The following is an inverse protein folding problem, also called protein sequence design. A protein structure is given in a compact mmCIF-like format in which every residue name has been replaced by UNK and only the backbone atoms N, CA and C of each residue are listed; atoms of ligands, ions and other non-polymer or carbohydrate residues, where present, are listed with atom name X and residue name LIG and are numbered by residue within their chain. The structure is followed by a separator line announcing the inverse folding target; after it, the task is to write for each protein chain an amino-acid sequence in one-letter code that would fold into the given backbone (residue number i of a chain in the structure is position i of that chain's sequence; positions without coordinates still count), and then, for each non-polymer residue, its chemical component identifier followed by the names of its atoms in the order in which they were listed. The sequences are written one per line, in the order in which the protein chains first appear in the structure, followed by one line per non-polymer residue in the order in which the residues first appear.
data_IF_611679130314
#
_entry.id   IF_611679130314
#
_cell.length_a   1.000
_cell.length_b   1.000
_cell.length_c   1.000
_cell.angle_alpha   90.00
_cell.angle_beta   90.00
_cell.angle_gamma   90.00
#
_symmetry.space_group_name_H-M   'P 1'
#
loop_
_entity.id
_entity.type
_entity.pdbx_description
1 polymer ?
2 non-polymer ?
3 non-polymer ?
4 water ?
#
# COMPACT_ATOMS: atom_id res chain seq x y z
N UNK A 5 7.03 20.21 -9.00
CA UNK A 5 7.10 18.80 -9.38
C UNK A 5 7.03 17.83 -8.19
N UNK A 6 6.50 18.29 -7.05
CA UNK A 6 6.32 17.44 -5.86
C UNK A 6 4.85 17.45 -5.44
N UNK A 7 3.98 16.74 -6.17
CA UNK A 7 2.54 16.78 -5.83
C UNK A 7 2.16 16.11 -4.52
N UNK A 8 3.06 15.35 -3.88
CA UNK A 8 2.68 14.59 -2.69
C UNK A 8 3.29 15.15 -1.41
N UNK A 9 3.88 16.35 -1.47
CA UNK A 9 4.44 16.99 -0.28
C UNK A 9 3.39 17.06 0.82
N UNK A 10 3.79 16.71 2.03
CA UNK A 10 2.86 16.74 3.15
C UNK A 10 2.07 15.47 3.36
N UNK A 11 2.24 14.46 2.51
CA UNK A 11 1.51 13.21 2.62
C UNK A 11 2.49 12.11 3.03
N UNK A 12 2.04 11.22 3.92
CA UNK A 12 2.90 10.16 4.43
C UNK A 12 2.40 8.84 3.87
N UNK A 13 3.31 8.03 3.32
CA UNK A 13 2.96 6.76 2.69
C UNK A 13 3.65 5.63 3.41
N UNK A 14 2.88 4.61 3.84
CA UNK A 14 3.45 3.38 4.37
C UNK A 14 3.52 2.35 3.26
N UNK A 15 4.71 1.77 3.05
CA UNK A 15 4.94 0.73 2.06
C UNK A 15 5.25 -0.58 2.79
N UNK A 16 4.50 -1.64 2.51
CA UNK A 16 4.72 -2.95 3.17
C UNK A 16 5.02 -3.97 2.07
N UNK A 17 6.23 -4.54 2.07
CA UNK A 17 6.72 -5.30 0.92
C UNK A 17 7.95 -6.09 1.33
N UNK A 18 7.97 -7.40 1.08
CA UNK A 18 9.07 -8.22 1.59
C UNK A 18 10.29 -8.25 0.68
N UNK A 19 10.18 -7.90 -0.59
CA UNK A 19 11.33 -7.92 -1.49
C UNK A 19 12.02 -6.57 -1.40
N UNK A 20 13.28 -6.58 -0.95
CA UNK A 20 13.95 -5.30 -0.70
C UNK A 20 14.09 -4.48 -1.98
N UNK A 21 14.28 -5.13 -3.12
CA UNK A 21 14.46 -4.40 -4.37
C UNK A 21 13.21 -3.61 -4.71
N UNK A 22 12.04 -4.20 -4.52
CA UNK A 22 10.81 -3.46 -4.81
C UNK A 22 10.54 -2.42 -3.74
N UNK A 23 10.82 -2.75 -2.48
CA UNK A 23 10.76 -1.76 -1.40
C UNK A 23 11.55 -0.50 -1.79
N UNK A 24 12.75 -0.69 -2.34
CA UNK A 24 13.57 0.45 -2.74
C UNK A 24 12.96 1.21 -3.90
N UNK A 25 12.40 0.49 -4.89
CA UNK A 25 11.80 1.18 -6.03
C UNK A 25 10.64 2.06 -5.60
N UNK A 26 9.73 1.52 -4.77
CA UNK A 26 8.59 2.32 -4.32
C UNK A 26 9.06 3.52 -3.50
N UNK A 27 10.02 3.32 -2.61
CA UNK A 27 10.58 4.43 -1.84
C UNK A 27 11.08 5.52 -2.77
N UNK A 28 11.88 5.13 -3.77
CA UNK A 28 12.47 6.10 -4.69
C UNK A 28 11.39 6.88 -5.44
N UNK A 29 10.36 6.18 -5.93
CA UNK A 29 9.31 6.83 -6.69
C UNK A 29 8.54 7.81 -5.82
N UNK A 30 8.06 7.35 -4.66
CA UNK A 30 7.19 8.20 -3.87
C UNK A 30 7.95 9.33 -3.20
N UNK A 31 9.20 9.08 -2.81
CA UNK A 31 10.03 10.15 -2.28
C UNK A 31 10.28 11.23 -3.32
N UNK A 32 10.57 10.83 -4.56
CA UNK A 32 10.78 11.81 -5.61
C UNK A 32 9.55 12.66 -5.87
N UNK A 33 8.36 12.14 -5.54
CA UNK A 33 7.13 12.90 -5.69
C UNK A 33 6.80 13.75 -4.47
N UNK A 34 7.67 13.76 -3.45
CA UNK A 34 7.50 14.62 -2.30
C UNK A 34 6.89 13.97 -1.07
N UNK A 35 6.46 12.71 -1.14
CA UNK A 35 5.89 12.05 0.02
C UNK A 35 6.99 11.65 0.97
N UNK A 36 6.67 11.61 2.26
CA UNK A 36 7.56 10.99 3.22
C UNK A 36 7.11 9.54 3.39
N UNK A 37 8.06 8.63 3.34
CA UNK A 37 7.77 7.20 3.26
C UNK A 37 8.17 6.53 4.57
N UNK A 38 7.39 5.53 4.97
CA UNK A 38 7.76 4.59 6.00
C UNK A 38 7.68 3.22 5.36
N UNK A 39 8.74 2.42 5.48
CA UNK A 39 8.81 1.11 4.84
C UNK A 39 8.91 0.01 5.88
N UNK A 40 8.14 -1.04 5.69
CA UNK A 40 8.19 -2.21 6.56
C UNK A 40 8.39 -3.42 5.67
N UNK A 41 9.40 -4.20 5.97
CA UNK A 41 9.62 -5.42 5.21
C UNK A 41 8.63 -6.52 5.55
N UNK A 42 7.89 -6.38 6.64
CA UNK A 42 7.18 -7.51 7.22
C UNK A 42 5.76 -7.09 7.62
N UNK A 43 4.80 -8.00 7.43
CA UNK A 43 3.41 -7.70 7.76
C UNK A 43 3.12 -7.57 9.25
N UNK A 44 3.71 -8.47 10.06
CA UNK A 44 3.57 -8.34 11.51
C UNK A 44 4.15 -7.01 11.99
N UNK A 45 5.32 -6.64 11.47
CA UNK A 45 5.92 -5.35 11.83
C UNK A 45 5.00 -4.19 11.44
N UNK A 46 4.43 -4.23 10.24
CA UNK A 46 3.53 -3.17 9.82
C UNK A 46 2.31 -3.05 10.72
N UNK A 47 1.73 -4.19 11.09
CA UNK A 47 0.60 -4.21 12.02
C UNK A 47 0.93 -3.47 13.31
N UNK A 48 2.06 -3.81 13.93
CA UNK A 48 2.42 -3.14 15.18
C UNK A 48 2.59 -1.64 14.97
N UNK A 49 3.27 -1.24 13.89
CA UNK A 49 3.51 0.18 13.61
C UNK A 49 2.21 0.97 13.50
N UNK A 50 1.21 0.40 12.81
CA UNK A 50 -0.06 1.08 12.61
C UNK A 50 -0.78 1.35 13.93
N UNK A 51 -0.40 0.67 15.01
CA UNK A 51 -0.92 1.02 16.32
C UNK A 51 -0.51 2.40 16.80
N UNK A 52 0.58 2.96 16.26
CA UNK A 52 1.06 4.22 16.78
C UNK A 52 1.09 5.37 15.80
N UNK A 53 0.63 5.18 14.55
CA UNK A 53 0.63 6.27 13.60
C UNK A 53 -0.48 6.06 12.58
N UNK A 54 -0.67 7.08 11.74
CA UNK A 54 -1.82 7.14 10.85
C UNK A 54 -1.32 7.62 9.50
N UNK A 55 -0.79 6.72 8.67
CA UNK A 55 -0.35 7.14 7.32
C UNK A 55 -1.55 7.57 6.47
N UNK A 56 -1.25 8.38 5.46
CA UNK A 56 -2.30 8.83 4.54
C UNK A 56 -2.70 7.75 3.56
N UNK A 57 -1.77 6.85 3.26
CA UNK A 57 -1.96 5.76 2.32
C UNK A 57 -1.02 4.64 2.70
N UNK A 58 -1.48 3.41 2.55
CA UNK A 58 -0.59 2.26 2.67
C UNK A 58 -0.55 1.53 1.35
N UNK A 59 0.66 1.25 0.88
CA UNK A 59 0.89 0.39 -0.28
C UNK A 59 1.31 -0.96 0.25
N UNK A 60 0.65 -2.02 -0.18
CA UNK A 60 0.75 -3.31 0.49
C UNK A 60 0.88 -4.43 -0.53
N UNK A 61 1.79 -5.34 -0.24
CA UNK A 61 2.03 -6.58 -0.95
C UNK A 61 1.09 -7.65 -0.40
N UNK A 62 0.91 -8.74 -1.15
CA UNK A 62 0.09 -9.82 -0.61
C UNK A 62 1.00 -10.92 -0.08
N UNK A 63 1.83 -11.55 -0.92
CA UNK A 63 2.65 -12.66 -0.44
C UNK A 63 3.85 -12.13 0.32
N UNK A 64 3.89 -12.40 1.63
CA UNK A 64 5.00 -12.03 2.51
C UNK A 64 5.19 -13.13 3.54
N UNK A 65 6.45 -13.35 4.00
CA UNK A 65 6.80 -14.58 4.73
C UNK A 65 5.97 -14.98 5.93
N UNK A 66 5.89 -14.12 6.93
CA UNK A 66 5.32 -14.47 8.23
C UNK A 66 3.81 -14.29 8.28
N UNK A 67 3.35 -13.16 7.77
CA UNK A 67 1.94 -12.84 7.70
C UNK A 67 1.69 -12.09 6.40
N UNK A 68 0.80 -12.62 5.57
CA UNK A 68 0.56 -12.03 4.26
C UNK A 68 -0.29 -10.77 4.40
N UNK A 69 -0.36 -10.01 3.30
CA UNK A 69 -1.04 -8.73 3.34
C UNK A 69 -2.54 -8.84 3.54
N UNK A 70 -3.14 -9.95 3.13
CA UNK A 70 -4.59 -10.11 3.33
C UNK A 70 -4.91 -10.26 4.81
N UNK A 71 -4.08 -10.99 5.54
CA UNK A 71 -4.28 -11.09 6.98
C UNK A 71 -4.02 -9.74 7.65
N UNK A 72 -2.93 -9.07 7.25
CA UNK A 72 -2.68 -7.71 7.71
C UNK A 72 -3.91 -6.83 7.52
N UNK A 73 -4.45 -6.81 6.29
CA UNK A 73 -5.63 -6.00 6.03
C UNK A 73 -6.78 -6.36 6.96
N UNK A 74 -7.05 -7.65 7.14
CA UNK A 74 -8.19 -8.05 7.96
C UNK A 74 -8.03 -7.52 9.37
N UNK A 75 -6.83 -7.67 9.93
CA UNK A 75 -6.57 -7.22 11.29
C UNK A 75 -6.84 -5.72 11.44
N UNK A 76 -6.37 -4.92 10.50
CA UNK A 76 -6.52 -3.49 10.73
C UNK A 76 -7.94 -3.05 10.38
N UNK A 77 -8.60 -3.72 9.42
CA UNK A 77 -9.98 -3.38 9.15
C UNK A 77 -10.88 -3.81 10.31
N UNK A 78 -10.56 -4.96 10.93
CA UNK A 78 -11.38 -5.47 12.03
C UNK A 78 -11.34 -4.55 13.24
N UNK A 79 -10.31 -3.72 13.33
CA UNK A 79 -10.12 -2.80 14.44
C UNK A 79 -10.58 -1.39 14.09
N UNK A 80 -11.27 -1.23 12.96
CA UNK A 80 -11.87 0.03 12.60
C UNK A 80 -11.01 0.94 11.74
N UNK A 81 -9.79 0.53 11.43
CA UNK A 81 -8.88 1.36 10.64
C UNK A 81 -9.40 1.46 9.20
N UNK A 82 -9.68 2.68 8.74
CA UNK A 82 -10.08 2.88 7.35
C UNK A 82 -9.03 3.67 6.54
N UNK A 83 -7.75 3.46 6.85
CA UNK A 83 -6.67 3.98 6.00
C UNK A 83 -6.88 3.51 4.56
N UNK A 84 -6.75 4.41 3.57
CA UNK A 84 -6.79 3.97 2.17
C UNK A 84 -5.61 3.05 1.86
N UNK A 85 -5.88 1.98 1.10
CA UNK A 85 -4.87 0.98 0.77
C UNK A 85 -4.86 0.73 -0.73
N UNK A 86 -3.67 0.67 -1.29
CA UNK A 86 -3.41 0.25 -2.66
C UNK A 86 -2.57 -1.00 -2.61
N UNK A 87 -3.04 -2.08 -3.22
CA UNK A 87 -2.30 -3.34 -3.21
C UNK A 87 -1.52 -3.45 -4.51
N UNK A 88 -0.23 -3.75 -4.40
CA UNK A 88 0.61 -4.04 -5.57
C UNK A 88 1.15 -5.44 -5.35
N UNK A 89 0.74 -6.37 -6.20
CA UNK A 89 1.03 -7.78 -6.00
C UNK A 89 1.24 -8.48 -7.34
N UNK A 90 2.05 -9.54 -7.31
CA UNK A 90 2.21 -10.46 -8.44
C UNK A 90 1.12 -11.52 -8.50
N UNK A 91 0.18 -11.53 -7.56
CA UNK A 91 -0.79 -12.61 -7.51
C UNK A 91 -1.68 -12.64 -8.76
N UNK A 92 -1.96 -13.85 -9.21
CA UNK A 92 -2.92 -14.11 -10.26
C UNK A 92 -4.18 -14.74 -9.69
N UNK A 93 -4.21 -14.95 -8.36
CA UNK A 93 -5.30 -15.65 -7.69
C UNK A 93 -6.50 -14.72 -7.57
N UNK A 94 -7.58 -15.02 -8.31
CA UNK A 94 -8.72 -14.11 -8.29
C UNK A 94 -9.40 -14.08 -6.93
N UNK A 95 -9.43 -15.22 -6.23
CA UNK A 95 -9.99 -15.22 -4.88
C UNK A 95 -9.21 -14.30 -3.95
N UNK A 96 -7.88 -14.26 -4.08
CA UNK A 96 -7.10 -13.41 -3.18
C UNK A 96 -7.27 -11.93 -3.54
N UNK A 97 -7.39 -11.61 -4.83
CA UNK A 97 -7.70 -10.24 -5.23
C UNK A 97 -9.07 -9.82 -4.74
N UNK A 98 -10.06 -10.71 -4.87
CA UNK A 98 -11.39 -10.42 -4.34
C UNK A 98 -11.35 -10.19 -2.84
N UNK A 99 -10.57 -11.01 -2.12
CA UNK A 99 -10.47 -10.82 -0.67
C UNK A 99 -10.02 -9.41 -0.32
N UNK A 100 -9.02 -8.90 -1.04
CA UNK A 100 -8.54 -7.56 -0.75
C UNK A 100 -9.59 -6.50 -1.08
N UNK A 101 -10.29 -6.65 -2.21
CA UNK A 101 -11.34 -5.69 -2.56
C UNK A 101 -12.50 -5.74 -1.55
N UNK A 102 -12.83 -6.93 -1.04
CA UNK A 102 -13.81 -7.00 0.05
C UNK A 102 -13.33 -6.30 1.32
N UNK A 103 -12.01 -6.28 1.56
CA UNK A 103 -11.45 -5.57 2.71
C UNK A 103 -11.30 -4.08 2.45
N UNK A 104 -11.83 -3.58 1.33
CA UNK A 104 -11.89 -2.15 1.13
C UNK A 104 -10.66 -1.48 0.58
N UNK A 105 -9.83 -2.21 -0.17
CA UNK A 105 -8.69 -1.57 -0.82
C UNK A 105 -9.17 -0.82 -2.04
N UNK A 106 -8.44 0.25 -2.40
CA UNK A 106 -8.86 1.11 -3.51
C UNK A 106 -8.66 0.43 -4.84
N UNK A 107 -7.61 -0.39 -4.95
CA UNK A 107 -7.33 -1.11 -6.18
C UNK A 107 -6.25 -2.13 -5.87
N UNK A 108 -6.08 -3.07 -6.77
CA UNK A 108 -5.07 -4.11 -6.72
C UNK A 108 -4.34 -4.05 -8.06
N UNK A 109 -3.06 -3.66 -8.03
CA UNK A 109 -2.26 -3.57 -9.23
C UNK A 109 -1.34 -4.77 -9.37
N UNK A 110 -1.11 -5.18 -10.62
CA UNK A 110 -0.32 -6.37 -10.92
C UNK A 110 1.14 -6.00 -11.12
N UNK A 111 2.05 -6.78 -10.52
CA UNK A 111 3.47 -6.65 -10.80
C UNK A 111 3.84 -7.41 -12.07
N UNK A 112 4.90 -6.98 -12.78
CA UNK A 112 5.68 -5.76 -12.52
C UNK A 112 4.90 -4.52 -12.91
N UNK A 113 5.19 -3.41 -12.26
CA UNK A 113 4.55 -2.14 -12.56
C UNK A 113 5.23 -1.53 -13.79
N UNK A 114 4.43 -1.14 -14.78
CA UNK A 114 4.99 -0.61 -16.02
C UNK A 114 4.52 0.81 -16.34
N UNK A 115 3.24 1.12 -16.16
CA UNK A 115 2.73 2.48 -16.35
C UNK A 115 2.91 3.27 -15.06
N UNK A 116 4.15 3.69 -14.82
CA UNK A 116 4.45 4.56 -13.70
C UNK A 116 3.62 5.84 -13.73
N UNK A 117 3.33 6.35 -14.93
CA UNK A 117 2.46 7.52 -15.02
C UNK A 117 1.06 7.20 -14.50
N UNK A 118 0.59 5.97 -14.71
CA UNK A 118 -0.71 5.56 -14.19
C UNK A 118 -0.70 5.36 -12.67
N UNK A 119 0.30 4.62 -12.16
CA UNK A 119 0.51 4.51 -10.72
C UNK A 119 0.44 5.87 -10.04
N UNK A 120 1.08 6.88 -10.64
CA UNK A 120 1.04 8.23 -10.10
C UNK A 120 -0.39 8.75 -10.00
N UNK A 121 -1.16 8.61 -11.07
CA UNK A 121 -2.55 9.07 -11.08
C UNK A 121 -3.35 8.41 -9.96
N UNK A 122 -3.19 7.09 -9.80
CA UNK A 122 -4.03 6.37 -8.86
C UNK A 122 -3.64 6.68 -7.43
N UNK A 123 -2.35 6.83 -7.16
CA UNK A 123 -1.91 7.18 -5.81
C UNK A 123 -2.42 8.57 -5.41
N UNK A 124 -2.32 9.55 -6.31
CA UNK A 124 -2.89 10.88 -6.05
C UNK A 124 -4.39 10.81 -5.80
N UNK A 125 -5.11 10.05 -6.63
CA UNK A 125 -6.54 9.84 -6.44
C UNK A 125 -6.84 9.23 -5.07
N UNK A 126 -5.98 8.30 -4.61
CA UNK A 126 -6.16 7.69 -3.29
C UNK A 126 -5.95 8.72 -2.18
N UNK A 127 -4.99 9.62 -2.36
CA UNK A 127 -4.63 10.60 -1.34
C UNK A 127 -5.58 11.80 -1.33
N UNK A 128 -6.05 12.21 -2.52
CA UNK A 128 -6.95 13.33 -2.68
C UNK A 128 -8.19 12.87 -3.42
N UNK A 129 -9.06 12.12 -2.75
CA UNK A 129 -10.24 11.57 -3.42
C UNK A 129 -11.27 12.65 -3.66
N UNK A 130 -12.13 12.40 -4.64
CA UNK A 130 -13.25 13.26 -4.97
C UNK A 130 -14.56 12.78 -4.36
N UNK A 131 -14.71 11.47 -4.15
CA UNK A 131 -15.90 10.89 -3.52
C UNK A 131 -15.43 9.75 -2.61
N UNK A 132 -16.38 9.01 -2.04
CA UNK A 132 -16.09 7.86 -1.18
C UNK A 132 -16.48 6.54 -1.85
#
# INVERSE_FOLDING_TARGET
GPHMTQPLVGKQILIVEDEQVFRSLLDSWFSSLGATTVLAADGVDALELLGGFTPDLMICDIAMPRMNGLKLLEHIRNRGDQTPVLVISATENMADIAKALRLGVEDVLLKPVKDLNRLREMVFACLYPSMF
#
